data_IF_144007051948
#
_entry.id   IF_144007051948
#
_cell.length_a   1.000
_cell.length_b   1.000
_cell.length_c   1.000
_cell.angle_alpha   90.00
_cell.angle_beta   90.00
_cell.angle_gamma   90.00
#
_symmetry.space_group_name_H-M   'P 1'
#
loop_
_entity.id
_entity.type
_entity.pdbx_description
1 polymer ?
#
# COMPACT_ATOMS: atom_id res chain seq x y z
N UNK A 1 -2.29 -2.18 -13.28
CA UNK A 1 -2.57 -3.34 -14.15
C UNK A 1 -1.63 -4.28 -14.02
N UNK A 2 -2.38 -5.75 -13.61
CA UNK A 2 -1.08 -6.54 -13.63
C UNK A 2 -1.79 -7.45 -14.70
N UNK A 3 -0.24 -8.34 -15.30
CA UNK A 3 -0.46 -8.83 -16.74
C UNK A 3 -1.13 -10.16 -16.18
N UNK A 4 -2.35 -10.23 -17.21
CA UNK A 4 -3.30 -11.29 -17.56
C UNK A 4 -3.21 -12.55 -17.95
N UNK A 5 -3.71 -13.31 -17.45
CA UNK A 5 -2.93 -14.80 -18.22
C UNK A 5 -1.75 -15.67 -17.77
N UNK A 6 -1.05 -14.79 -16.26
CA UNK A 6 -0.30 -15.21 -15.90
C UNK A 6 -0.51 -16.33 -14.86
N UNK A 7 0.62 -17.46 -15.04
CA UNK A 7 0.38 -18.63 -14.47
C UNK A 7 1.22 -19.14 -13.27
N UNK A 8 2.19 -18.38 -12.74
CA UNK A 8 2.93 -18.66 -12.12
C UNK A 8 2.47 -17.95 -10.62
N UNK A 9 3.50 -18.04 -9.42
CA UNK A 9 2.95 -17.31 -8.30
C UNK A 9 3.20 -16.16 -8.73
N UNK A 10 1.60 -15.86 -7.84
CA UNK A 10 0.88 -14.47 -7.76
C UNK A 10 2.05 -13.43 -7.17
N UNK A 11 2.76 -13.80 -6.42
CA UNK A 11 3.96 -12.86 -5.82
C UNK A 11 5.02 -12.35 -7.09
N UNK A 12 5.45 -13.21 -7.91
CA UNK A 12 6.19 -13.06 -9.58
C UNK A 12 5.62 -12.18 -10.00
N UNK A 13 4.53 -11.99 -10.17
CA UNK A 13 3.19 -11.51 -10.89
C UNK A 13 3.94 -10.16 -11.64
N UNK A 14 3.88 -9.83 -12.84
CA UNK A 14 4.94 -8.58 -12.99
C UNK A 14 3.51 -7.32 -13.12
N UNK A 15 3.86 -6.28 -13.81
CA UNK A 15 2.78 -5.49 -14.04
C UNK A 15 2.68 -5.41 -15.52
N UNK A 16 1.00 -5.54 -16.18
CA UNK A 16 0.71 -5.23 -17.80
C UNK A 16 1.78 -4.16 -18.17
N UNK A 17 2.27 -4.18 -19.51
CA UNK A 17 2.23 -2.59 -20.09
C UNK A 17 2.02 -1.37 -19.65
N UNK A 18 -0.06 -1.35 -19.58
CA UNK A 18 -0.53 -0.33 -19.15
C UNK A 18 0.33 0.35 -17.71
N UNK A 19 0.30 -0.65 -16.69
CA UNK A 19 0.84 -0.58 -15.36
C UNK A 19 2.16 0.07 -15.66
N UNK A 20 2.92 -0.38 -16.11
CA UNK A 20 4.51 0.32 -16.18
C UNK A 20 4.55 1.68 -16.59
N UNK A 21 3.03 2.03 -17.74
CA UNK A 21 3.44 3.39 -18.11
C UNK A 21 2.59 4.09 -16.70
N UNK A 22 1.55 3.57 -16.36
CA UNK A 22 1.19 4.06 -15.20
C UNK A 22 2.36 4.72 -14.05
N UNK A 23 2.89 3.57 -13.86
CA UNK A 23 4.34 3.61 -12.93
C UNK A 23 5.16 4.62 -13.16
N UNK A 24 5.21 4.85 -14.58
CA UNK A 24 6.61 5.83 -14.97
C UNK A 24 5.71 6.97 -14.36
N UNK A 25 4.38 7.40 -15.05
CA UNK A 25 3.63 8.50 -14.73
C UNK A 25 3.29 9.23 -13.66
N UNK A 26 3.26 7.82 -12.90
CA UNK A 26 2.94 8.02 -11.18
C UNK A 26 4.68 8.91 -10.35
N UNK A 27 6.21 8.28 -10.77
CA UNK A 27 6.91 8.75 -10.81
C UNK A 27 7.10 10.47 -11.17
N UNK A 28 6.37 10.14 -12.15
CA UNK A 28 6.48 12.07 -12.32
C UNK A 28 5.90 12.83 -11.76
N UNK A 29 4.56 12.01 -11.55
CA UNK A 29 3.80 12.94 -10.55
C UNK A 29 4.11 13.40 -9.46
N UNK A 30 4.50 12.25 -8.61
CA UNK A 30 5.15 12.30 -7.26
C UNK A 30 6.51 13.77 -6.81
N UNK A 31 7.36 13.45 -8.23
CA UNK A 31 8.68 13.79 -7.96
C UNK A 31 9.48 13.25 -7.60
N UNK A 32 10.97 13.50 -7.79
CA UNK A 32 12.27 12.80 -6.87
C UNK A 32 12.63 13.29 -5.45
N UNK A 33 11.54 14.57 -4.78
CA UNK A 33 11.99 14.65 -3.42
C UNK A 33 11.57 13.90 -2.85
N UNK A 34 11.96 12.77 -2.18
CA UNK A 34 11.64 11.68 -1.24
C UNK A 34 12.80 11.34 -0.78
N UNK A 35 12.52 10.83 0.74
CA UNK A 35 13.78 10.53 1.53
C UNK A 35 13.88 8.92 1.58
N UNK A 36 12.81 8.21 1.06
CA UNK A 36 12.66 6.57 0.97
C UNK A 36 11.48 5.98 -0.04
N UNK A 37 12.02 5.17 -0.14
CA UNK A 37 11.23 3.97 -1.01
C UNK A 37 10.84 2.99 -0.43
N UNK A 38 9.45 2.49 -0.05
CA UNK A 38 9.32 1.20 0.11
C UNK A 38 8.33 0.55 -0.63
N UNK A 39 8.18 -1.29 -0.71
CA UNK A 39 7.38 -1.88 -1.08
C UNK A 39 7.52 -3.14 -0.87
N UNK A 40 5.92 -3.66 -0.74
CA UNK A 40 5.75 -4.87 -0.59
C UNK A 40 6.37 -5.95 -1.60
N UNK A 41 7.26 -7.11 -0.91
CA UNK A 41 8.04 -7.60 -1.30
C UNK A 41 7.43 -8.22 -3.31
N UNK A 42 6.30 -7.86 -3.77
CA UNK A 42 5.94 -8.96 -4.57
C UNK A 42 6.61 -7.40 -5.78
N UNK A 43 6.47 -8.34 -6.95
CA UNK A 43 7.35 -8.11 -8.40
C UNK A 43 6.23 -6.68 -9.01
N UNK A 44 5.46 -6.49 -9.25
CA UNK A 44 4.35 -5.61 -8.99
C UNK A 44 4.04 -4.47 -8.28
N UNK A 45 4.11 -4.62 -6.80
CA UNK A 45 4.65 -3.23 -5.86
C UNK A 45 5.92 -3.01 -6.64
N UNK A 46 7.25 -3.71 -6.32
CA UNK A 46 8.23 -3.01 -6.63
C UNK A 46 8.32 -2.37 -8.19
N UNK A 47 8.21 -2.90 -9.03
CA UNK A 47 8.01 -2.20 -10.42
C UNK A 47 7.01 -0.86 -10.28
N UNK A 48 5.96 -0.54 -9.45
CA UNK A 48 5.38 0.08 -9.73
C UNK A 48 6.07 1.72 -8.80
N UNK A 49 7.23 1.31 -8.04
CA UNK A 49 7.81 2.35 -7.07
C UNK A 49 9.10 2.40 -7.61
N UNK A 50 9.55 1.70 -8.27
CA UNK A 50 11.42 1.39 -9.51
C UNK A 50 11.69 2.68 -10.10
N UNK A 51 10.23 3.07 -11.36
CA UNK A 51 10.51 4.98 -11.70
C UNK A 51 11.06 6.23 -10.90
N UNK A 52 10.13 6.19 -10.04
CA UNK A 52 10.57 7.12 -8.79
C UNK A 52 11.72 6.84 -7.81
N UNK A 53 12.60 5.21 -7.53
CA UNK A 53 13.34 4.99 -7.02
C UNK A 53 14.49 5.34 -8.11
N UNK A 54 14.67 5.33 -8.99
CA UNK A 54 15.45 5.72 -10.48
C UNK A 54 15.97 7.22 -10.50
N UNK A 55 14.58 7.93 -10.30
CA UNK A 55 14.52 8.94 -10.10
C UNK A 55 14.96 9.84 -9.11
N UNK A 56 14.87 9.19 -7.73
CA UNK A 56 15.31 10.18 -6.47
C UNK A 56 16.96 9.48 -6.26
N UNK A 57 17.41 8.49 -7.02
CA UNK A 57 18.63 7.57 -6.76
C UNK A 57 18.54 7.24 -5.45
N UNK A 58 17.86 6.49 -5.09
CA UNK A 58 17.50 5.83 -3.94
C UNK A 58 16.77 4.15 -4.21
N UNK A 59 17.11 3.33 -3.42
CA UNK A 59 16.72 1.76 -3.64
C UNK A 59 15.49 1.75 -2.73
N UNK A 60 14.46 0.55 -3.60
CA UNK A 60 13.34 0.19 -3.24
C UNK A 60 13.63 -0.84 -1.79
N UNK A 61 12.83 -0.43 -1.02
CA UNK A 61 13.60 -1.28 0.21
C UNK A 61 12.18 -2.17 0.61
N UNK A 62 12.16 -3.36 0.66
CA UNK A 62 10.89 -4.48 0.63
C UNK A 62 10.30 -4.63 2.62
N UNK A 63 9.07 -4.27 2.68
CA UNK A 63 8.67 -4.27 3.51
C UNK A 63 7.57 -5.71 3.47
N UNK A 64 7.42 -6.27 4.33
CA UNK A 64 6.65 -7.45 4.76
C UNK A 64 5.23 -7.03 4.89
N UNK A 65 5.56 -5.94 5.70
CA UNK A 65 4.51 -5.43 6.60
C UNK A 65 3.55 -4.67 5.56
N UNK A 66 3.82 -4.63 4.17
CA UNK A 66 3.26 -4.01 3.02
C UNK A 66 2.24 -5.32 2.13
N UNK A 67 2.77 -6.21 2.15
CA UNK A 67 2.10 -7.52 1.45
C UNK A 67 0.58 -7.40 1.53
N UNK A 68 -0.16 -8.35 0.89
CA UNK A 68 -1.45 -8.31 0.78
C UNK A 68 -1.90 -8.98 1.79
N UNK A 69 -3.39 -8.92 1.72
CA UNK A 69 -4.23 -9.73 2.97
C UNK A 69 -4.21 -10.59 3.51
N UNK A 70 -3.34 -11.92 2.00
CA UNK A 70 -3.58 -13.13 1.77
C UNK A 70 -4.73 -13.57 2.63
N UNK A 71 -4.76 -15.09 2.54
CA UNK A 71 -5.63 -15.70 3.12
C UNK A 71 -5.20 -15.69 4.88
N UNK A 72 -6.22 -14.97 5.34
CA UNK A 72 -6.44 -14.79 6.82
C UNK A 72 -6.13 -16.19 7.30
N UNK A 73 -4.78 -16.65 8.14
CA UNK A 73 -4.23 -18.11 7.95
C UNK A 73 -5.43 -18.62 8.89
N UNK A 74 -5.42 -19.55 7.73
CA UNK A 74 -6.36 -20.73 8.56
C UNK A 74 -6.29 -21.00 10.42
N UNK A 75 -7.31 -20.47 10.93
CA UNK A 75 -7.56 -20.71 12.22
C UNK A 75 -7.17 -22.34 12.10
N UNK A 76 -6.42 -23.15 12.70
CA UNK A 76 -6.23 -24.18 12.72
C UNK A 76 -7.69 -24.74 13.52
N UNK A 77 -7.97 -24.41 14.57
CA UNK A 77 -9.31 -24.80 15.49
C UNK A 77 -10.27 -23.47 15.65
N UNK A 78 -11.67 -23.98 15.93
CA UNK A 78 -12.37 -23.16 15.97
C UNK A 78 -13.15 -21.67 15.33
N UNK A 79 -12.86 -22.20 13.83
CA UNK A 79 -13.18 -21.48 12.57
C UNK A 79 -14.32 -21.35 12.18
N UNK A 80 -15.09 -22.76 12.24
CA UNK A 80 -16.22 -23.18 11.60
C UNK A 80 -17.55 -22.79 13.30
N UNK A 81 -16.80 -22.64 14.28
CA UNK A 81 -18.07 -21.82 15.47
C UNK A 81 -18.10 -20.23 15.27
N UNK A 82 -17.34 -19.87 14.30
CA UNK A 82 -17.29 -18.01 14.34
C UNK A 82 -17.99 -17.91 13.16
N UNK A 83 -18.71 -16.95 13.78
CA UNK A 83 -19.60 -16.31 12.19
C UNK A 83 -18.95 -15.72 11.22
N UNK A 84 -19.06 -15.35 10.10
CA UNK A 84 -18.28 -14.97 9.11
C UNK A 84 -18.07 -13.77 8.82
N UNK A 85 -19.21 -12.90 8.98
CA UNK A 85 -18.84 -11.45 10.09
C UNK A 85 -17.84 -11.25 10.81
N UNK A 86 -17.67 -12.06 11.69
CA UNK A 86 -16.26 -11.96 13.11
C UNK A 86 -15.12 -12.20 12.34
N UNK A 87 -14.93 -13.21 11.54
CA UNK A 87 -14.03 -13.74 11.03
C UNK A 87 -13.20 -12.88 9.90
N UNK A 88 -14.04 -12.23 9.34
CA UNK A 88 -13.56 -11.18 8.37
C UNK A 88 -13.46 -9.79 9.39
N UNK A 89 -13.55 -9.50 10.16
CA UNK A 89 -13.80 -8.05 11.19
C UNK A 89 -12.24 -8.09 11.74
N UNK A 90 -11.85 -9.56 12.08
CA UNK A 90 -10.65 -10.40 12.77
C UNK A 90 -9.30 -10.30 11.39
N UNK A 91 -9.80 -10.30 10.51
CA UNK A 91 -8.61 -10.13 9.60
C UNK A 91 -8.85 -8.86 8.85
N UNK A 92 -9.57 -8.27 9.36
CA UNK A 92 -9.46 -6.65 8.91
C UNK A 92 -8.56 -5.90 9.68
N UNK A 93 -8.85 -6.46 11.37
CA UNK A 93 -8.28 -5.72 12.18
C UNK A 93 -6.49 -6.15 12.27
N UNK A 94 -6.38 -7.35 11.83
CA UNK A 94 -5.01 -7.77 11.73
C UNK A 94 -4.12 -7.05 10.58
N UNK A 95 -4.95 -7.04 9.43
CA UNK A 95 -3.94 -6.22 8.11
C UNK A 95 -4.32 -4.91 8.36
N UNK A 96 -4.88 -4.03 9.08
CA UNK A 96 -5.08 -3.20 9.83
C UNK A 96 -3.87 -2.92 10.85
N UNK A 97 -3.37 -3.81 11.96
CA UNK A 97 -2.37 -3.73 12.55
C UNK A 97 -0.79 -3.68 12.03
N UNK A 98 -0.66 -4.28 10.72
CA UNK A 98 0.15 -4.68 10.07
C UNK A 98 -0.07 -3.57 9.67
N UNK A 99 -0.39 -2.95 8.22
CA UNK A 99 -0.45 -1.84 7.80
C UNK A 99 0.08 -0.32 8.57
N UNK A 100 -0.23 -0.57 9.76
CA UNK A 100 -0.31 0.61 10.88
C UNK A 100 1.49 0.26 11.43
N UNK A 101 1.83 -1.33 11.54
CA UNK A 101 3.34 -1.06 11.71
C UNK A 101 4.20 -0.82 10.57
N UNK A 102 3.86 -0.65 9.56
CA UNK A 102 4.88 -0.35 8.11
C UNK A 102 4.54 1.23 7.97
N UNK A 103 3.59 1.51 8.81
CA UNK A 103 3.50 3.14 8.60
C UNK A 103 4.37 3.59 9.95
N UNK A 104 4.38 2.83 11.32
CA UNK A 104 5.64 2.87 11.91
C UNK A 104 6.80 2.92 11.80
N UNK A 105 7.36 1.96 11.11
CA UNK A 105 8.80 1.75 10.94
C UNK A 105 9.32 2.76 9.83
N UNK A 106 8.39 2.67 8.87
CA UNK A 106 8.62 4.46 7.89
C UNK A 106 8.91 6.14 8.06
N UNK A 107 7.91 5.87 9.37
CA UNK A 107 8.18 7.33 10.12
C UNK A 107 9.38 7.00 11.60
N UNK A 108 9.60 5.97 11.88
CA UNK A 108 11.08 6.37 12.54
C UNK A 108 12.09 5.88 11.61
N UNK A 109 12.12 5.49 10.86
CA UNK A 109 13.22 5.40 9.94
C UNK A 109 13.53 6.98 9.27
N UNK A 110 12.57 7.78 9.16
CA UNK A 110 12.20 9.18 8.15
C UNK A 110 11.53 9.94 8.59
N UNK A 111 11.52 10.60 10.25
CA UNK A 111 11.60 11.36 11.21
C UNK A 111 10.84 12.69 10.25
N UNK A 112 10.10 13.15 10.23
CA UNK A 112 9.97 14.27 8.87
C UNK A 112 9.93 14.33 7.49
N UNK A 113 10.61 12.87 7.40
CA UNK A 113 10.61 12.65 5.92
C UNK A 113 9.40 12.38 4.99
N UNK A 114 10.06 12.57 3.80
CA UNK A 114 8.67 12.11 2.56
C UNK A 114 9.00 10.79 1.93
N UNK A 115 8.09 9.77 2.14
CA UNK A 115 8.24 8.56 1.67
C UNK A 115 7.14 8.19 0.68
N UNK A 116 7.54 6.53 0.36
CA UNK A 116 6.55 6.52 -1.11
C UNK A 116 6.43 5.19 -0.55
N UNK A 117 5.68 4.53 -0.64
CA UNK A 117 5.20 3.08 -0.40
C UNK A 117 4.25 2.52 -1.23
N UNK A 118 4.66 1.37 -2.41
CA UNK A 118 3.46 0.63 -2.64
C UNK A 118 2.90 -0.50 -1.95
N UNK A 119 2.00 -0.82 -1.98
CA UNK A 119 1.27 -2.06 -1.16
C UNK A 119 -0.12 -2.39 -2.36
N UNK A 120 -1.15 -2.85 -2.06
CA UNK A 120 -2.17 -3.53 -2.34
C UNK A 120 -3.56 -3.06 -2.36
N UNK A 121 -4.53 -2.68 -3.25
CA UNK A 121 -5.81 -2.62 -3.36
C UNK A 121 -7.05 -3.12 -2.27
N UNK A 122 -6.19 -4.31 -1.63
CA UNK A 122 -7.10 -5.00 -0.34
C UNK A 122 -6.96 -4.43 0.98
N UNK A 123 -5.08 -3.91 1.16
CA UNK A 123 -4.83 -3.48 2.68
C UNK A 123 -4.90 -1.75 2.91
N UNK A 124 -4.63 -1.09 1.09
CA UNK A 124 -4.58 0.21 1.58
C UNK A 124 -5.90 0.81 2.35
N UNK A 125 -6.98 0.36 1.59
CA UNK A 125 -8.48 0.79 1.89
C UNK A 125 -8.78 0.52 3.44
N UNK A 126 -8.13 -0.75 4.75
CA UNK A 126 -8.09 -1.16 5.90
C UNK A 126 -6.96 -0.15 6.35
N UNK A 127 -6.11 0.10 6.14
CA UNK A 127 -5.29 1.09 6.15
C UNK A 127 -5.87 2.60 6.71
N UNK A 128 -6.41 3.23 5.85
CA UNK A 128 -7.20 4.02 5.65
C UNK A 128 -8.52 4.34 6.26
N UNK A 129 -8.96 3.12 6.53
CA UNK A 129 -10.48 3.13 7.49
C UNK A 129 -9.56 3.11 9.10
N UNK A 130 -8.19 2.60 9.28
CA UNK A 130 -8.16 2.43 10.44
C UNK A 130 -7.26 3.58 11.31
N UNK A 131 -6.28 4.23 10.44
CA UNK A 131 -6.32 5.85 10.49
C UNK A 131 -7.43 6.97 10.21
N UNK A 132 -8.46 7.06 9.80
CA UNK A 132 -9.32 7.52 9.58
C UNK A 132 -10.01 7.75 10.55
N UNK A 133 -10.43 6.42 11.83
CA UNK A 133 -10.66 6.27 12.92
C UNK A 133 -10.26 6.77 13.87
N UNK A 134 -8.66 6.19 13.62
CA UNK A 134 -7.72 6.96 14.80
C UNK A 134 -7.49 8.24 15.17
N UNK A 135 -7.71 8.82 13.91
CA UNK A 135 -6.96 10.32 14.07
C UNK A 135 -9.05 11.38 13.68
N UNK A 136 -9.91 10.55 13.99
CA UNK A 136 -11.20 11.17 13.74
C UNK A 136 -11.34 11.87 12.68
N UNK A 137 -10.64 11.57 11.66
CA UNK A 137 -11.00 11.91 10.17
C UNK A 137 -11.73 11.46 8.86
N UNK A 138 -12.55 12.19 8.02
CA UNK A 138 -13.30 11.50 7.09
C UNK A 138 -12.17 10.24 6.59
N UNK A 139 -12.96 9.27 6.36
CA UNK A 139 -12.42 7.81 5.32
C UNK A 139 -12.43 8.81 3.67
N UNK A 140 -11.16 8.56 3.20
CA UNK A 140 -10.80 9.17 1.88
C UNK A 140 -12.08 7.94 1.03
N UNK A 141 -12.26 8.86 -0.75
CA UNK A 141 -12.46 8.22 -1.23
C UNK A 141 -11.89 6.78 -2.08
N UNK A 142 -12.53 5.81 -2.33
CA UNK A 142 -11.29 5.52 -3.11
C UNK A 142 -10.86 6.04 -4.87
N UNK A 143 -9.96 5.60 -4.77
CA UNK A 143 -9.00 5.83 -6.14
C UNK A 143 -8.89 5.00 -7.12
N UNK A 144 -8.74 4.83 -8.36
CA UNK A 144 -8.38 3.92 -9.30
C UNK A 144 -7.28 2.97 -9.10
N UNK A 145 -7.05 1.69 -9.86
CA UNK A 145 -5.64 1.42 -9.93
C UNK A 145 -4.56 2.42 -10.69
N UNK A 146 -3.48 2.41 -10.18
CA UNK A 146 -1.98 3.37 -10.39
C UNK A 146 -2.45 4.87 -10.03
N UNK A 147 -3.82 4.81 -8.53
CA UNK A 147 -3.94 6.03 -8.12
C UNK A 147 -3.17 5.65 -6.43
N UNK A 148 -3.13 7.02 -6.17
CA UNK A 148 -2.39 7.29 -4.93
C UNK A 148 -3.28 7.90 -3.70
N UNK A 149 -2.65 7.63 -2.62
CA UNK A 149 -2.94 8.44 -1.46
C UNK A 149 -1.89 9.10 -0.98
N UNK A 150 -1.67 10.53 -0.43
CA UNK A 150 -0.83 11.49 0.11
C UNK A 150 -1.24 11.29 1.80
N UNK A 151 -0.60 11.02 2.71
CA UNK A 151 -0.75 10.82 3.99
C UNK A 151 0.13 11.88 4.73
N UNK A 152 -0.62 12.81 5.45
CA UNK A 152 0.46 13.66 5.62
C UNK A 152 -0.09 14.01 7.37
N UNK A 153 0.83 13.48 8.35
CA UNK A 153 1.62 13.43 9.59
C UNK A 153 1.80 14.77 10.33
N UNK A 154 0.57 15.28 11.16
CA UNK A 154 1.41 16.51 11.71
C UNK A 154 1.02 16.58 13.49
N UNK A 155 1.67 17.58 14.01
CA UNK A 155 1.18 17.62 15.63
C UNK A 155 -0.35 17.58 15.69
N UNK A 156 -0.82 18.28 14.88
CA UNK A 156 -2.35 18.67 14.95
C UNK A 156 -3.45 17.40 14.52
N UNK A 157 -2.89 16.21 13.92
CA UNK A 157 -3.99 14.88 13.43
C UNK A 157 -3.06 14.98 12.11
N UNK A 158 -3.95 13.98 10.77
CA UNK A 158 -3.71 13.22 10.18
C UNK A 158 -4.69 14.11 8.85
N UNK A 159 -4.50 14.62 7.75
CA UNK A 159 -4.73 14.74 6.90
C UNK A 159 -4.41 14.06 5.44
N UNK A 160 -5.70 13.56 4.32
CA UNK A 160 -5.68 12.44 3.56
C UNK A 160 -6.15 12.91 2.56
N UNK A 161 -5.41 12.66 1.40
CA UNK A 161 -5.05 13.30 0.01
C UNK A 161 -5.71 11.91 -1.33
N UNK A 162 -6.47 11.97 -1.74
CA UNK A 162 -6.75 10.64 -2.39
C UNK A 162 -6.21 11.51 -3.96
N UNK A 163 -5.45 10.49 -4.96
CA UNK A 163 -5.25 10.87 -6.21
C UNK A 163 -5.37 9.92 -7.24
N UNK A 164 -6.33 10.36 -8.30
CA UNK A 164 -6.81 9.25 -9.34
C UNK A 164 -5.35 9.11 -9.71
N UNK A 165 -5.43 7.60 -10.64
CA UNK A 165 -4.62 7.34 -11.91
C UNK A 165 -3.99 9.10 -13.09
N UNK A 166 -2.93 8.94 -12.92
CA UNK A 166 -2.23 9.84 -14.19
C UNK A 166 -3.09 8.70 -15.75
N UNK A 167 -3.80 9.49 -16.15
CA UNK A 167 -3.95 9.35 -17.56
C UNK A 167 -2.59 9.16 -18.21
N UNK A 168 -2.68 7.37 -19.05
CA UNK A 168 -1.40 7.42 -19.77
C UNK A 168 -1.63 6.78 -21.50
#
# INVERSE_FOLDING_TARGET
MTREGWIDSHDVRPLAELGMRQAAALAAAIGSDVDGIYSSPTTRCRQTVEPLAAAAGLSVQDLAELYEAGDFGEPAEGRDEMPELMVRAVGGGWAAGRMLRAVAVMMDAHPQGRVAAASHGDVIPVLLAALSSAFAVPRPGWVGRGGWYTLQFAPGGLAVFPHDPVSV
#
